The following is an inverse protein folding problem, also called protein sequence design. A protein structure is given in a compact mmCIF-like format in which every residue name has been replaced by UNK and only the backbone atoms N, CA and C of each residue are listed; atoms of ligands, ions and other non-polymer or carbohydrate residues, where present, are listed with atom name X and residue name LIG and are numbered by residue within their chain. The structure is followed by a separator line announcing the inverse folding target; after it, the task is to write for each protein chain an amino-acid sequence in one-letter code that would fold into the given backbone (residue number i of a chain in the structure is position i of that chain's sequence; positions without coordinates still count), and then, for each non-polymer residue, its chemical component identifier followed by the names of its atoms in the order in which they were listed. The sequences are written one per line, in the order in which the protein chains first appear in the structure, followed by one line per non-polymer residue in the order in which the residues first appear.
data_IF_550043914192
#
_entry.id   IF_550043914192
#
_cell.length_a   1.000
_cell.length_b   1.000
_cell.length_c   1.000
_cell.angle_alpha   90.00
_cell.angle_beta   90.00
_cell.angle_gamma   90.00
#
_symmetry.space_group_name_H-M   'P 1'
#
loop_
_entity.id
_entity.type
_entity.pdbx_description
1 polymer ?
#
# COMPACT_ATOMS: atom_id res chain seq x y z
N UNK A 1 -28.10 30.00 -25.81
CA UNK A 1 -28.55 30.33 -23.91
C UNK A 1 -26.62 30.01 -23.79
N UNK A 2 -25.99 31.43 -23.57
CA UNK A 2 -25.21 31.70 -23.57
C UNK A 2 -25.02 31.65 -21.72
N UNK A 3 -23.44 31.61 -21.01
CA UNK A 3 -22.65 32.32 -21.26
C UNK A 3 -21.38 31.70 -21.18
N UNK A 4 -20.23 31.58 -21.23
CA UNK A 4 -18.34 31.00 -20.79
C UNK A 4 -18.47 32.42 -19.57
N UNK A 5 -18.05 31.22 -18.43
CA UNK A 5 -17.34 32.22 -17.29
C UNK A 5 -16.08 32.88 -17.40
N UNK A 6 -15.97 34.02 -17.76
CA UNK A 6 -14.77 34.38 -17.58
C UNK A 6 -14.10 35.10 -15.81
N UNK A 7 -13.38 34.24 -15.38
CA UNK A 7 -12.51 34.33 -14.14
C UNK A 7 -11.42 35.62 -14.29
N UNK A 8 -12.40 36.83 -13.86
CA UNK A 8 -11.17 38.42 -13.56
C UNK A 8 -10.78 38.06 -12.61
N UNK A 9 -9.61 38.49 -12.77
CA UNK A 9 -8.14 38.78 -12.04
C UNK A 9 -8.40 40.59 -11.71
N UNK A 10 -9.31 40.80 -10.98
CA UNK A 10 -9.43 42.13 -10.50
C UNK A 10 -8.40 42.87 -9.13
N UNK A 11 -7.71 44.18 -9.52
CA UNK A 11 -6.67 44.69 -8.59
C UNK A 11 -7.45 45.28 -7.65
N UNK A 12 -8.03 44.97 -6.42
CA UNK A 12 -8.74 46.15 -5.71
C UNK A 12 -8.40 47.53 -5.70
N UNK A 13 -9.45 48.62 -5.90
CA UNK A 13 -8.54 50.04 -5.39
C UNK A 13 -9.28 50.33 -4.39
N UNK A 14 -8.42 51.02 -3.58
CA UNK A 14 -9.01 52.20 -2.46
C UNK A 14 -9.24 51.41 -0.92
N UNK A 15 -7.86 51.50 -0.17
CA UNK A 15 -8.24 51.43 1.21
C UNK A 15 -7.69 50.64 1.98
N UNK A 16 -7.85 49.37 1.56
CA UNK A 16 -6.85 48.26 2.47
C UNK A 16 -5.81 47.50 1.60
N UNK A 17 -4.58 47.98 1.67
CA UNK A 17 -3.99 46.10 1.19
C UNK A 17 -3.60 44.98 2.14
N UNK A 18 -4.84 44.33 2.04
CA UNK A 18 -4.73 43.34 2.39
C UNK A 18 -3.19 42.50 2.64
N UNK A 19 -2.35 42.01 3.94
CA UNK A 19 -1.02 41.78 3.93
C UNK A 19 -0.56 40.23 3.49
N UNK A 20 0.65 40.25 3.22
CA UNK A 20 1.18 38.73 2.95
C UNK A 20 1.12 37.91 4.12
N UNK A 21 0.70 36.72 3.98
CA UNK A 21 -0.10 35.98 5.53
C UNK A 21 1.06 35.41 5.72
N UNK A 22 2.48 35.25 4.96
CA UNK A 22 3.47 35.34 5.42
C UNK A 22 4.76 36.28 6.18
N UNK A 23 4.64 37.61 5.48
CA UNK A 23 5.96 38.75 5.53
C UNK A 23 4.60 39.73 6.64
N UNK A 24 3.92 39.77 5.75
CA UNK A 24 2.87 41.14 6.22
C UNK A 24 3.07 42.12 5.53
N UNK A 25 3.84 42.28 4.79
CA UNK A 25 3.88 43.09 3.24
C UNK A 25 2.83 43.50 2.42
N UNK A 26 2.26 44.35 2.68
CA UNK A 26 1.15 44.82 1.60
C UNK A 26 1.35 44.79 0.00
N UNK A 27 2.16 44.32 -0.19
CA UNK A 27 2.41 44.50 -1.69
C UNK A 27 2.47 43.12 -2.71
N UNK A 28 1.38 43.78 -3.45
CA UNK A 28 1.15 42.75 -4.82
C UNK A 28 1.09 40.99 -4.16
N UNK A 29 -0.34 41.38 -4.14
CA UNK A 29 -0.72 40.05 -3.41
C UNK A 29 -1.68 39.17 -4.06
N UNK A 30 -1.21 37.73 -4.18
CA UNK A 30 -2.39 37.29 -4.73
C UNK A 30 -2.38 36.01 -3.76
N UNK A 31 -3.81 35.42 -4.09
CA UNK A 31 -4.67 34.23 -3.44
C UNK A 31 -4.28 32.45 -3.92
N UNK A 32 -3.75 31.84 -3.20
CA UNK A 32 -3.55 30.42 -2.93
C UNK A 32 -5.04 30.19 -2.74
N UNK A 33 -5.74 29.64 -3.93
CA UNK A 33 -7.05 28.38 -3.67
C UNK A 33 -7.06 27.78 -2.87
N UNK A 34 -6.20 26.96 -3.19
CA UNK A 34 -5.60 25.31 -1.87
C UNK A 34 -5.12 25.51 -0.89
N UNK A 35 -5.21 26.76 -0.43
CA UNK A 35 -4.57 26.88 0.90
C UNK A 35 -5.24 28.46 1.29
N UNK A 36 -6.09 29.13 0.72
CA UNK A 36 -6.96 29.97 0.80
C UNK A 36 -6.38 30.98 1.71
N UNK A 37 -4.78 31.48 1.37
CA UNK A 37 -3.75 31.96 2.14
C UNK A 37 -3.85 33.42 0.72
N UNK A 38 -3.00 34.42 1.35
CA UNK A 38 -2.65 35.77 0.53
C UNK A 38 -0.88 35.57 0.87
N UNK A 39 -0.40 35.65 -0.40
CA UNK A 39 1.24 36.18 -0.84
C UNK A 39 1.56 36.85 -1.69
N UNK A 40 2.59 38.14 -1.07
CA UNK A 40 3.09 38.62 -2.17
C UNK A 40 3.77 37.70 -3.13
N UNK A 41 4.66 38.15 -3.98
CA UNK A 41 4.79 37.31 -5.42
C UNK A 41 6.57 36.70 -4.36
N UNK A 42 7.27 36.84 -3.63
CA UNK A 42 8.21 36.14 -3.58
C UNK A 42 8.05 35.19 -2.42
N UNK A 43 6.78 35.45 -1.45
CA UNK A 43 6.33 33.95 -0.47
C UNK A 43 5.68 32.88 -1.61
N UNK A 44 4.73 33.89 -2.54
CA UNK A 44 4.30 32.89 -3.26
C UNK A 44 4.92 32.13 -3.93
N UNK A 45 6.41 32.21 -4.60
CA UNK A 45 7.08 31.34 -5.37
C UNK A 45 7.71 30.35 -4.80
N UNK A 46 8.34 30.85 -3.19
CA UNK A 46 8.54 29.83 -2.15
C UNK A 46 7.47 28.85 -1.83
N UNK A 47 5.83 29.62 -1.76
CA UNK A 47 5.16 28.63 -1.70
C UNK A 47 4.89 27.65 -2.91
N UNK A 48 5.45 27.70 -3.96
CA UNK A 48 4.90 27.19 -5.34
C UNK A 48 6.26 26.00 -4.66
N UNK A 49 7.60 26.72 -4.54
CA UNK A 49 8.42 25.76 -4.69
C UNK A 49 8.24 24.46 -3.35
N UNK A 50 7.91 25.00 -2.17
CA UNK A 50 7.21 23.85 -1.21
C UNK A 50 6.23 22.70 -1.79
N UNK A 51 5.28 23.64 -2.76
CA UNK A 51 4.27 22.66 -3.48
C UNK A 51 5.17 21.51 -4.31
N UNK A 52 5.89 22.13 -4.91
CA UNK A 52 6.46 21.30 -5.97
C UNK A 52 7.59 20.18 -5.69
N UNK A 53 7.82 20.37 -4.49
CA UNK A 53 9.20 19.27 -3.57
C UNK A 53 8.17 18.22 -2.69
N UNK A 54 6.61 18.59 -2.00
CA UNK A 54 6.11 17.71 -1.68
C UNK A 54 5.27 16.69 -3.08
N UNK A 55 4.90 17.12 -4.13
CA UNK A 55 4.64 16.39 -5.35
C UNK A 55 5.79 15.82 -5.72
N UNK A 56 6.87 16.11 -5.89
CA UNK A 56 8.19 15.05 -6.44
C UNK A 56 8.08 13.94 -5.06
N UNK A 57 8.35 14.39 -3.81
CA UNK A 57 8.13 13.43 -2.80
C UNK A 57 6.91 12.23 -2.97
N UNK A 58 5.60 12.64 -3.11
CA UNK A 58 4.49 12.18 -3.63
C UNK A 58 4.96 10.71 -4.44
N UNK A 59 5.54 11.82 -5.39
CA UNK A 59 5.33 10.75 -6.86
C UNK A 59 6.80 9.74 -6.82
N UNK A 60 7.83 9.94 -6.14
CA UNK A 60 8.84 8.89 -5.78
C UNK A 60 8.22 7.44 -4.83
N UNK A 61 7.49 8.12 -3.67
CA UNK A 61 6.72 7.24 -2.94
C UNK A 61 5.83 6.56 -3.76
N UNK A 62 5.28 6.81 -4.50
CA UNK A 62 4.16 6.32 -5.80
C UNK A 62 4.75 5.28 -6.27
N UNK A 63 5.90 5.68 -6.60
CA UNK A 63 7.21 4.79 -7.89
C UNK A 63 6.59 3.48 -7.08
N UNK A 64 7.93 3.59 -5.43
CA UNK A 64 8.11 2.70 -4.97
C UNK A 64 7.30 1.87 -4.56
N UNK A 65 6.19 2.19 -3.93
CA UNK A 65 5.13 1.66 -3.61
C UNK A 65 4.70 0.82 -5.12
N UNK A 66 3.99 1.07 -6.05
CA UNK A 66 3.77 0.36 -7.23
C UNK A 66 4.93 -0.68 -7.61
N UNK A 67 6.18 -0.62 -7.58
CA UNK A 67 7.25 -1.04 -7.80
C UNK A 67 7.24 -2.35 -6.85
N UNK A 68 7.20 -1.97 -5.60
CA UNK A 68 7.11 -2.98 -4.15
C UNK A 68 6.03 -3.82 -4.28
N UNK A 69 4.58 -3.35 -4.89
CA UNK A 69 3.44 -4.13 -5.40
C UNK A 69 3.53 -4.73 -6.43
N UNK A 70 4.31 -4.25 -7.58
CA UNK A 70 4.63 -5.59 -8.59
C UNK A 70 5.69 -6.82 -8.32
N UNK A 71 6.60 -6.25 -7.52
CA UNK A 71 7.32 -7.24 -7.09
C UNK A 71 6.73 -8.57 -6.02
N UNK A 72 5.47 -7.97 -5.18
CA UNK A 72 5.07 -9.12 -4.40
C UNK A 72 3.77 -9.81 -5.13
N UNK A 73 3.49 -9.18 -6.15
CA UNK A 73 2.69 -9.71 -6.78
C UNK A 73 2.79 -10.80 -8.43
N UNK A 74 4.07 -10.40 -8.47
CA UNK A 74 4.66 -10.88 -9.49
C UNK A 74 4.71 -12.64 -9.69
N UNK A 75 4.71 -13.41 -8.79
CA UNK A 75 4.38 -14.76 -8.81
C UNK A 75 3.78 -15.59 -7.63
N UNK A 76 2.60 -15.37 -7.54
CA UNK A 76 1.92 -15.49 -5.89
C UNK A 76 2.27 -16.88 -5.45
N UNK A 77 3.36 -17.74 -6.40
CA UNK A 77 3.35 -18.85 -5.79
C UNK A 77 4.63 -19.01 -5.16
N UNK A 78 4.98 -17.68 -4.63
CA UNK A 78 6.34 -17.14 -4.05
C UNK A 78 6.27 -16.74 -2.92
N UNK A 79 4.52 -16.18 -2.75
CA UNK A 79 4.24 -15.49 -1.29
C UNK A 79 4.21 -16.72 -0.24
N UNK A 80 4.48 -15.96 0.58
CA UNK A 80 5.10 -16.46 2.08
C UNK A 80 3.83 -17.88 2.89
N UNK A 81 2.69 -17.13 2.20
CA UNK A 81 1.75 -18.30 3.03
C UNK A 81 1.58 -19.20 1.92
N UNK A 82 1.92 -19.37 0.83
CA UNK A 82 1.90 -20.35 0.10
C UNK A 82 2.20 -21.08 -0.10
N UNK A 83 4.05 -20.84 0.62
CA UNK A 83 5.28 -22.08 1.25
C UNK A 83 4.69 -22.62 2.59
N UNK A 84 3.84 -21.70 3.25
CA UNK A 84 2.92 -22.14 4.43
C UNK A 84 1.84 -23.13 4.40
N UNK A 85 1.34 -23.06 3.49
CA UNK A 85 0.53 -24.35 3.06
C UNK A 85 0.89 -25.26 2.48
N UNK A 86 1.94 -25.41 2.20
CA UNK A 86 3.09 -26.28 1.22
C UNK A 86 3.12 -27.17 2.38
N UNK A 87 4.21 -27.22 2.95
CA UNK A 87 4.91 -27.39 4.42
C UNK A 87 3.15 -28.20 5.29
N UNK A 88 2.09 -27.43 4.95
CA UNK A 88 1.18 -28.09 6.12
C UNK A 88 0.76 -29.49 5.09
N UNK A 89 0.52 -29.08 3.98
CA UNK A 89 -0.17 -29.59 3.21
C UNK A 89 0.51 -31.18 3.18
N UNK A 90 2.34 -31.42 2.97
CA UNK A 90 3.20 -31.96 3.30
C UNK A 90 2.94 -33.00 4.72
N UNK A 91 3.27 -31.70 5.89
CA UNK A 91 3.19 -32.59 6.89
C UNK A 91 1.88 -33.50 6.91
N UNK A 92 0.61 -32.83 6.74
CA UNK A 92 -0.75 -33.27 6.73
C UNK A 92 0.01 -35.45 6.11
N UNK A 93 0.35 -35.07 4.68
CA UNK A 93 0.40 -35.85 4.25
C UNK A 93 0.91 -37.48 4.93
N UNK A 94 2.24 -36.82 5.44
CA UNK A 94 3.12 -37.59 6.27
C UNK A 94 2.53 -38.34 7.78
N UNK A 95 1.83 -37.59 7.98
CA UNK A 95 1.05 -37.84 8.84
C UNK A 95 -0.49 -39.01 8.89
N UNK A 96 -0.69 -39.14 7.87
CA UNK A 96 -1.86 -39.70 7.40
C UNK A 96 -1.10 -40.96 6.94
N UNK A 97 -0.01 -41.13 6.12
CA UNK A 97 0.74 -42.15 5.49
C UNK A 97 1.47 -42.86 7.01
N UNK A 98 1.77 -42.49 7.99
CA UNK A 98 2.17 -42.64 8.71
C UNK A 98 1.26 -43.63 10.03
N UNK A 99 0.22 -42.90 10.09
CA UNK A 99 -1.38 -43.59 10.99
C UNK A 99 -1.29 -44.57 10.02
N UNK A 100 -1.87 -44.91 9.01
CA UNK A 100 -2.29 -46.21 7.97
C UNK A 100 -1.04 -47.12 8.29
N UNK A 101 0.13 -46.86 8.11
CA UNK A 101 1.10 -47.71 8.38
C UNK A 101 1.09 -48.45 9.66
N UNK A 102 1.17 -47.36 10.60
CA UNK A 102 0.85 -48.07 11.79
C UNK A 102 -0.82 -49.24 12.11
N UNK A 103 -1.43 -48.71 11.34
CA UNK A 103 -2.96 -49.34 11.52
C UNK A 103 -2.54 -51.21 10.46
N UNK A 104 -1.99 -50.92 9.13
CA UNK A 104 -1.24 -52.06 8.97
C UNK A 104 -0.72 -52.89 9.14
N UNK A 105 0.38 -52.50 9.86
CA UNK A 105 1.60 -53.15 11.13
C UNK A 105 0.85 -54.24 11.76
N UNK A 106 0.01 -53.38 12.83
CA UNK A 106 -1.06 -53.80 13.93
C UNK A 106 -1.51 -54.93 13.20
N UNK A 107 -2.45 -54.79 12.37
CA UNK A 107 -3.02 -56.06 11.74
C UNK A 107 -2.13 -57.27 11.10
N UNK A 108 -1.29 -57.29 10.84
CA UNK A 108 -0.08 -57.87 9.68
C UNK A 108 0.39 -58.95 11.42
N UNK A 109 0.79 -58.44 12.60
CA UNK A 109 1.57 -58.78 13.33
C UNK A 109 0.20 -59.37 14.39
N UNK A 110 -1.31 -58.88 14.12
CA UNK A 110 -2.20 -59.91 15.16
C UNK A 110 -2.60 -60.90 14.44
N UNK A 111 -2.35 -61.24 12.45
CA UNK A 111 -2.81 -62.15 11.98
C UNK A 111 -1.62 -63.68 11.80
N UNK A 112 -0.36 -62.82 12.31
CA UNK A 112 0.73 -63.71 12.91
C UNK A 112 0.79 -64.40 13.73
N UNK A 113 0.02 -63.54 14.54
CA UNK A 113 -0.21 -64.26 16.06
C UNK A 113 -1.15 -65.04 16.33
N UNK A 114 -2.34 -64.96 15.28
CA UNK A 114 -3.87 -65.97 15.61
C UNK A 114 -3.27 -67.35 14.67
N UNK A 115 -2.50 -66.90 13.49
CA UNK A 115 -1.96 -68.24 12.51
C UNK A 115 -1.18 -69.57 13.56
N UNK A 116 -0.11 -68.62 14.44
CA UNK A 116 0.65 -69.86 15.63
C UNK A 116 -0.03 -70.31 16.52
N UNK A 117 -1.21 -69.54 16.85
CA UNK A 117 -1.93 -70.62 17.65
C UNK A 117 -3.43 -71.37 17.40
N UNK A 118 -3.49 -71.61 15.79
CA UNK A 118 -4.23 -72.66 15.73
C UNK A 118 -3.51 -73.65 15.19
N UNK A 119 -1.98 -73.34 14.41
CA UNK A 119 -1.08 -74.39 13.80
C UNK A 119 0.00 -75.34 15.67
N UNK A 120 -0.74 -74.96 17.01
CA UNK A 120 -0.17 -75.54 17.61
C UNK A 120 -1.28 -76.00 18.08
#
# INVERSE_FOLDING_TARGET
MATASQATNQRPSSGMKLPCTTCAKPIGIVRCEGRLKLFCHTDLNEHRNQLSKQLEEITVEHDLFQQTLNQSTADPRTHVLISRINAWEKESKNKIKQAAEEARCLIENQAIMNTKQIGM
#
